data_IF_093950854153
#
_entry.id   IF_093950854153
#
_cell.length_a   1.000
_cell.length_b   1.000
_cell.length_c   1.000
_cell.angle_alpha   90.00
_cell.angle_beta   90.00
_cell.angle_gamma   90.00
#
_symmetry.space_group_name_H-M   'P 1'
#
loop_
_entity.id
_entity.type
_entity.pdbx_description
1 polymer ?
#
# COMPACT_ATOMS: atom_id res chain seq x y z
N UNK A 1 23.73 32.97 29.29
CA UNK A 1 22.53 33.57 28.94
C UNK A 1 23.13 34.16 27.40
N UNK A 2 23.48 35.36 27.70
CA UNK A 2 24.24 36.87 27.09
C UNK A 2 24.99 35.85 25.27
N UNK A 3 25.99 34.97 25.74
CA UNK A 3 26.95 34.32 24.76
C UNK A 3 25.70 33.45 23.87
N UNK A 4 24.99 33.59 24.06
CA UNK A 4 23.61 32.15 23.01
C UNK A 4 23.09 33.22 21.94
N UNK A 5 22.71 34.74 22.88
CA UNK A 5 22.12 35.26 22.21
C UNK A 5 23.11 36.74 21.21
N UNK A 6 24.09 36.73 21.55
CA UNK A 6 25.39 37.12 20.49
C UNK A 6 25.63 35.97 19.44
N UNK A 7 25.67 34.96 19.92
CA UNK A 7 25.73 34.10 18.80
C UNK A 7 24.52 34.07 17.68
N UNK A 8 23.04 34.22 17.93
CA UNK A 8 22.15 34.35 17.39
C UNK A 8 21.90 35.88 16.60
N UNK A 9 22.96 36.60 17.01
CA UNK A 9 22.93 38.02 15.89
C UNK A 9 23.83 37.80 15.06
N UNK A 10 25.07 37.01 15.15
CA UNK A 10 26.19 36.75 14.09
C UNK A 10 26.06 35.44 13.12
N UNK A 11 24.67 34.72 13.23
CA UNK A 11 24.44 34.28 12.27
C UNK A 11 23.65 34.38 11.48
N UNK A 12 24.02 34.29 9.77
CA UNK A 12 22.82 34.71 8.53
C UNK A 12 21.81 33.91 8.75
N UNK A 13 20.55 34.30 7.85
CA UNK A 13 19.39 34.31 7.56
C UNK A 13 19.02 32.39 7.46
N UNK A 14 20.38 31.94 6.59
CA UNK A 14 20.02 30.75 6.18
C UNK A 14 20.72 30.28 7.08
N UNK A 15 21.56 30.77 7.99
CA UNK A 15 22.14 29.85 9.42
C UNK A 15 20.99 29.62 10.36
N UNK A 16 20.31 30.67 10.53
CA UNK A 16 19.07 30.65 11.32
C UNK A 16 17.90 29.64 10.84
N UNK A 17 17.82 29.79 9.56
CA UNK A 17 16.95 28.75 8.47
C UNK A 17 17.03 27.21 8.93
N UNK A 18 18.45 26.82 8.49
CA UNK A 18 18.63 25.70 8.57
C UNK A 18 18.60 25.20 9.88
N UNK A 19 18.52 25.93 11.20
CA UNK A 19 18.86 25.55 12.65
C UNK A 19 17.16 25.49 12.94
N UNK A 20 16.04 26.02 12.09
CA UNK A 20 14.61 26.25 12.69
C UNK A 20 14.50 24.81 11.53
N UNK A 21 14.95 24.26 10.33
CA UNK A 21 14.17 23.16 9.79
C UNK A 21 14.52 21.99 10.66
N UNK A 22 15.45 22.05 10.54
CA UNK A 22 16.20 20.89 11.60
C UNK A 22 16.12 20.36 13.20
N UNK A 23 15.56 21.53 13.32
CA UNK A 23 15.15 21.66 14.78
C UNK A 23 14.18 20.62 15.64
N UNK A 24 14.70 19.61 16.43
CA UNK A 24 14.37 18.41 17.12
C UNK A 24 13.32 19.30 18.28
N UNK A 25 13.34 20.63 18.55
CA UNK A 25 12.28 20.89 19.57
C UNK A 25 10.60 21.48 18.83
N UNK A 26 10.98 21.08 17.53
CA UNK A 26 9.68 21.51 16.87
C UNK A 26 8.58 20.27 17.12
N UNK A 27 7.34 20.58 17.70
CA UNK A 27 6.48 19.84 17.61
C UNK A 27 6.14 18.35 16.61
N UNK A 28 5.81 19.18 15.62
CA UNK A 28 6.50 18.13 14.05
C UNK A 28 7.63 18.51 13.50
N UNK A 29 8.19 17.43 13.47
CA UNK A 29 9.78 17.43 13.16
C UNK A 29 9.39 17.61 11.80
N UNK A 30 10.66 18.90 11.12
CA UNK A 30 10.12 19.15 9.40
C UNK A 30 11.65 18.57 8.98
N UNK A 31 12.61 18.88 8.79
CA UNK A 31 13.88 18.32 8.48
C UNK A 31 13.47 18.88 6.90
N UNK A 32 14.70 18.44 5.79
CA UNK A 32 15.10 18.81 4.44
C UNK A 32 13.36 18.08 3.75
N UNK A 33 13.49 16.66 3.90
CA UNK A 33 12.38 15.70 3.33
C UNK A 33 11.34 16.81 3.51
N UNK A 34 10.86 17.60 4.91
CA UNK A 34 9.83 18.08 5.31
C UNK A 34 9.29 18.72 4.34
N UNK A 35 10.51 19.98 3.77
CA UNK A 35 10.47 20.91 2.95
C UNK A 35 9.51 20.44 1.37
N UNK A 36 9.93 19.47 0.76
CA UNK A 36 9.37 18.80 -0.19
C UNK A 36 7.74 18.38 0.24
N UNK A 37 8.13 17.26 1.42
CA UNK A 37 7.06 16.24 1.54
C UNK A 37 5.40 17.30 1.89
N UNK A 38 5.79 18.00 3.01
CA UNK A 38 4.97 19.25 3.15
C UNK A 38 4.00 20.18 2.26
N UNK A 39 4.66 20.52 1.34
CA UNK A 39 3.80 21.10 -0.06
C UNK A 39 3.16 19.56 -1.08
N UNK A 40 3.79 19.06 -0.85
CA UNK A 40 3.30 17.97 -2.28
C UNK A 40 2.07 16.70 -0.96
N UNK A 41 2.40 16.58 0.26
CA UNK A 41 1.13 15.82 0.73
C UNK A 41 0.19 17.00 0.91
N UNK A 42 0.06 17.99 1.10
CA UNK A 42 -1.15 19.16 1.34
C UNK A 42 -1.37 19.49 0.14
N UNK A 43 -1.14 19.41 -1.24
CA UNK A 43 -1.55 19.88 -2.63
C UNK A 43 -2.56 18.03 -2.75
N UNK A 44 -1.68 16.90 -2.92
CA UNK A 44 -2.46 15.82 -2.69
C UNK A 44 -3.97 15.83 -2.41
N UNK A 45 -3.41 15.96 -1.04
CA UNK A 45 -4.91 15.48 -0.31
C UNK A 45 -6.16 16.67 -0.26
N UNK A 46 -5.55 17.99 -0.15
CA UNK A 46 -6.53 18.97 -0.86
C UNK A 46 -7.58 18.55 -2.17
N UNK A 47 -6.96 18.62 -3.47
CA UNK A 47 -7.29 18.17 -4.72
C UNK A 47 -7.92 16.43 -4.52
N UNK A 48 -7.39 15.43 -3.68
CA UNK A 48 -8.62 14.55 -3.08
C UNK A 48 -9.20 15.10 -2.59
N UNK A 49 -9.33 15.84 -1.64
CA UNK A 49 -10.57 15.93 -0.83
C UNK A 49 -11.72 16.71 -1.52
N UNK A 50 -11.54 17.57 -2.51
CA UNK A 50 -12.17 18.52 -3.31
C UNK A 50 -12.97 17.75 -4.44
N UNK A 51 -11.48 17.04 -5.18
CA UNK A 51 -12.07 16.11 -6.18
C UNK A 51 -13.33 14.55 -5.85
N UNK A 52 -13.44 14.15 -4.23
CA UNK A 52 -14.14 13.11 -4.02
C UNK A 52 -15.07 13.45 -3.38
N UNK A 53 -15.10 14.57 -3.10
CA UNK A 53 -16.55 15.41 -2.63
C UNK A 53 -17.22 15.82 -4.42
N UNK A 54 -16.60 16.75 -5.24
CA UNK A 54 -17.59 17.17 -5.69
C UNK A 54 -16.96 16.83 -7.43
N UNK A 55 -15.82 16.28 -7.57
CA UNK A 55 -15.85 16.10 -9.22
C UNK A 55 -16.47 15.50 -10.26
N UNK A 56 -16.68 16.04 -11.26
CA UNK A 56 -17.87 15.18 -11.97
C UNK A 56 -17.45 14.03 -12.61
N UNK A 57 -18.29 13.39 -13.44
CA UNK A 57 -18.01 12.28 -14.17
C UNK A 57 -16.69 12.04 -15.19
N UNK A 58 -16.03 11.18 -15.20
CA UNK A 58 -14.49 10.96 -15.92
C UNK A 58 -14.55 9.80 -16.64
N UNK A 59 -13.96 10.26 -18.03
CA UNK A 59 -13.95 9.25 -19.53
C UNK A 59 -12.67 7.90 -18.85
N UNK A 60 -13.14 7.20 -18.19
CA UNK A 60 -11.77 6.23 -17.87
C UNK A 60 -10.67 5.67 -19.11
N UNK A 61 -11.83 4.60 -19.62
CA UNK A 61 -11.56 4.20 -20.86
C UNK A 61 -11.48 5.02 -21.98
N UNK A 62 -11.83 6.62 -22.62
CA UNK A 62 -11.35 7.28 -23.37
C UNK A 62 -12.47 6.89 -24.39
N UNK A 63 -13.76 5.88 -24.35
CA UNK A 63 -14.66 5.70 -25.08
C UNK A 63 -15.66 6.73 -25.11
N UNK A 64 -15.55 7.40 -24.60
CA UNK A 64 -16.73 8.55 -23.93
C UNK A 64 -18.20 7.82 -23.27
N UNK A 65 -17.57 7.28 -22.22
CA UNK A 65 -18.65 6.59 -21.00
C UNK A 65 -17.87 6.79 -19.60
N UNK A 66 -18.29 8.46 -19.27
CA UNK A 66 -17.91 9.11 -18.24
C UNK A 66 -18.41 8.41 -16.76
N UNK A 67 -17.63 7.86 -15.65
CA UNK A 67 -17.93 7.24 -14.75
C UNK A 67 -18.50 8.29 -13.73
N UNK A 68 -19.17 7.97 -12.58
CA UNK A 68 -19.53 8.92 -11.51
C UNK A 68 -18.53 8.74 -10.13
N UNK A 69 -17.22 9.19 -9.80
CA UNK A 69 -16.17 8.93 -8.90
C UNK A 69 -16.78 9.72 -7.58
N UNK A 70 -17.54 10.72 -7.95
CA UNK A 70 -17.48 11.59 -5.97
C UNK A 70 -19.50 11.33 -6.14
N UNK A 71 -19.17 12.15 -4.11
CA UNK A 71 -20.53 11.65 -3.53
C UNK A 71 -21.41 12.92 -3.94
N UNK A 72 -21.44 14.19 -4.42
CA UNK A 72 -22.22 14.92 -5.46
C UNK A 72 -22.29 14.40 -6.61
N UNK A 73 -22.25 13.56 -7.04
CA UNK A 73 -22.28 13.05 -7.90
C UNK A 73 -23.09 11.66 -7.63
N UNK A 74 -23.34 11.08 -6.65
CA UNK A 74 -23.90 9.66 -6.17
C UNK A 74 -23.84 8.78 -5.48
N UNK A 75 -22.61 9.41 -5.16
CA UNK A 75 -21.58 8.37 -4.58
C UNK A 75 -21.93 8.16 -2.70
N UNK A 76 -21.54 6.84 -2.07
CA UNK A 76 -21.20 6.97 -0.95
C UNK A 76 -19.87 6.66 -0.41
N UNK A 77 -19.20 6.74 0.68
CA UNK A 77 -17.82 6.36 1.03
C UNK A 77 -17.42 5.08 0.45
N UNK A 78 -17.87 4.37 0.43
CA UNK A 78 -17.87 2.95 -0.25
C UNK A 78 -17.50 2.95 -2.20
N UNK A 79 -18.35 3.73 -2.47
CA UNK A 79 -18.49 3.48 -3.99
C UNK A 79 -18.00 4.50 -4.72
N UNK A 80 -17.33 5.66 -4.01
CA UNK A 80 -16.89 7.19 -4.06
C UNK A 80 -14.99 6.75 -4.10
N UNK A 81 -14.85 7.26 -5.48
CA UNK A 81 -13.24 6.89 -6.02
C UNK A 81 -12.93 8.45 -6.85
N UNK A 82 -11.58 8.29 -6.62
CA UNK A 82 -10.58 9.84 -7.84
C UNK A 82 -11.00 8.48 -9.23
N UNK A 83 -11.98 8.83 -9.94
CA UNK A 83 -11.43 8.01 -11.12
C UNK A 83 -10.00 7.84 -12.17
N UNK A 84 -9.56 7.17 -12.18
CA UNK A 84 -8.20 7.36 -12.92
C UNK A 84 -8.19 8.25 -14.10
N UNK A 85 -7.00 8.90 -14.62
CA UNK A 85 -6.63 9.70 -16.03
C UNK A 85 -7.31 8.84 -17.25
N UNK A 86 -7.71 9.71 -18.19
CA UNK A 86 -8.51 8.62 -19.59
C UNK A 86 -7.42 7.93 -20.39
N UNK A 87 -7.94 7.08 -20.51
CA UNK A 87 -6.84 6.00 -21.96
C UNK A 87 -6.34 6.51 -22.98
N UNK A 88 -7.22 7.72 -23.42
CA UNK A 88 -6.81 8.28 -24.70
C UNK A 88 -5.65 9.71 -24.17
N UNK A 89 -5.30 9.81 -23.36
CA UNK A 89 -4.23 10.47 -22.49
C UNK A 89 -3.03 9.34 -22.52
N UNK A 90 -3.20 7.89 -21.79
CA UNK A 90 -2.20 6.75 -21.79
C UNK A 90 -1.05 7.41 -20.70
N UNK A 91 -0.06 7.58 -21.28
CA UNK A 91 1.00 7.78 -20.77
C UNK A 91 1.97 9.25 -20.76
N UNK A 92 0.99 9.95 -21.66
CA UNK A 92 1.20 11.48 -21.35
C UNK A 92 0.91 12.23 -20.12
N UNK A 93 1.65 13.22 -19.87
CA UNK A 93 1.93 14.10 -18.80
C UNK A 93 0.74 15.45 -18.90
N UNK A 94 -0.02 14.99 -18.34
CA UNK A 94 -1.37 16.12 -18.40
C UNK A 94 -1.62 17.17 -17.21
N UNK A 95 -0.66 18.05 -16.74
CA UNK A 95 -1.26 19.08 -16.25
C UNK A 95 -2.19 19.71 -16.15
N UNK A 96 -2.68 20.85 -15.31
CA UNK A 96 -3.75 21.41 -15.86
C UNK A 96 -3.52 22.34 -16.91
N UNK A 97 -2.31 23.09 -17.14
CA UNK A 97 -1.79 23.55 -18.19
C UNK A 97 -1.98 23.63 -19.25
N UNK A 98 -2.18 22.27 -19.78
CA UNK A 98 -1.90 21.24 -21.10
C UNK A 98 -3.44 21.39 -21.80
N UNK A 99 -4.54 21.55 -20.46
CA UNK A 99 -5.81 21.24 -20.91
C UNK A 99 -6.32 22.31 -21.34
N UNK A 100 -7.77 22.83 -22.36
CA UNK A 100 -7.92 24.01 -22.60
C UNK A 100 -8.86 24.81 -21.59
N UNK A 101 -9.51 23.60 -20.68
CA UNK A 101 -10.26 24.35 -19.29
C UNK A 101 -9.96 23.21 -18.17
N UNK A 102 -10.93 23.72 -17.04
CA UNK A 102 -10.64 23.58 -15.82
C UNK A 102 -11.86 21.95 -16.00
N UNK A 103 -12.45 22.27 -16.79
CA UNK A 103 -14.00 21.57 -17.07
C UNK A 103 -13.41 20.16 -18.41
N UNK A 104 -12.69 20.32 -19.06
CA UNK A 104 -12.19 19.24 -19.85
C UNK A 104 -11.02 18.48 -19.17
N UNK A 105 -10.11 19.39 -18.27
CA UNK A 105 -8.90 18.65 -17.22
C UNK A 105 -9.72 18.15 -16.21
N UNK A 106 -11.30 18.21 -15.70
CA UNK A 106 -11.57 17.38 -14.81
C UNK A 106 -12.76 16.11 -15.88
N UNK A 107 -12.74 16.28 -16.95
CA UNK A 107 -13.60 15.17 -17.41
C UNK A 107 -12.33 14.13 -17.87
N UNK A 108 -11.63 14.28 -18.51
CA UNK A 108 -10.67 13.72 -18.81
C UNK A 108 -9.53 12.33 -17.83
N UNK A 109 -9.82 13.38 -16.26
CA UNK A 109 -9.36 12.28 -14.95
C UNK A 109 -8.01 13.18 -14.79
N UNK A 110 -7.73 14.61 -14.93
CA UNK A 110 -6.63 15.15 -14.53
C UNK A 110 -6.37 15.16 -13.11
N UNK A 111 -7.34 15.39 -12.37
CA UNK A 111 -7.13 14.92 -10.54
C UNK A 111 -6.11 13.92 -10.45
N UNK A 112 -6.34 12.76 -10.88
CA UNK A 112 -6.05 11.58 -10.86
C UNK A 112 -4.25 11.65 -10.57
N UNK A 113 -3.41 11.61 -11.89
CA UNK A 113 -1.99 12.14 -11.95
C UNK A 113 -2.14 13.15 -11.13
N UNK A 114 -2.58 14.44 -11.23
CA UNK A 114 -1.71 15.46 -9.79
C UNK A 114 -2.04 14.96 -8.75
N UNK A 115 -3.14 13.88 -8.33
CA UNK A 115 -2.97 13.70 -6.66
C UNK A 115 -1.39 12.78 -6.89
N UNK A 116 -1.42 11.24 -7.47
CA UNK A 116 -0.61 10.57 -7.83
C UNK A 116 0.57 10.85 -7.71
N UNK A 117 1.20 11.39 -8.66
CA UNK A 117 2.51 12.25 -8.93
C UNK A 117 3.00 12.90 -7.59
N UNK A 118 1.99 13.92 -6.89
CA UNK A 118 2.08 14.34 -5.33
C UNK A 118 2.54 13.88 -4.34
N UNK A 119 1.42 12.74 -4.40
CA UNK A 119 1.56 11.82 -3.48
C UNK A 119 2.75 10.62 -3.07
N UNK A 120 3.42 9.98 -4.57
CA UNK A 120 4.25 9.51 -5.16
C UNK A 120 5.55 10.27 -4.15
N UNK A 121 6.16 11.77 -4.58
CA UNK A 121 6.77 12.31 -4.32
C UNK A 121 6.74 12.85 -2.29
N UNK A 122 5.21 12.98 -2.08
CA UNK A 122 5.36 13.20 -0.97
C UNK A 122 5.44 11.82 0.26
N UNK A 123 5.17 10.33 -0.56
CA UNK A 123 5.65 9.11 0.60
C UNK A 123 7.05 8.73 0.41
N UNK A 124 7.90 9.14 -1.04
CA UNK A 124 9.26 8.88 -0.87
C UNK A 124 9.80 9.99 -0.03
N UNK A 125 9.44 11.32 0.14
CA UNK A 125 10.10 12.08 1.01
C UNK A 125 9.37 12.10 2.66
N UNK A 126 8.56 11.16 2.62
CA UNK A 126 8.04 10.99 4.03
C UNK A 126 8.85 9.91 4.38
N UNK A 127 9.01 8.34 3.60
CA UNK A 127 10.03 7.61 4.24
C UNK A 127 11.52 8.08 4.17
N UNK A 128 12.00 9.23 3.65
CA UNK A 128 13.31 9.73 4.09
C UNK A 128 12.99 10.31 5.27
N UNK A 129 11.88 10.80 5.68
CA UNK A 129 11.64 11.74 6.97
C UNK A 129 10.89 10.52 7.68
N UNK A 130 10.90 9.18 7.56
CA UNK A 130 10.27 7.98 8.57
C UNK A 130 12.04 7.59 9.27
N UNK A 131 12.74 7.59 7.88
CA UNK A 131 14.18 7.25 8.44
C UNK A 131 14.39 7.98 9.63
N UNK A 132 13.83 9.42 9.47
CA UNK A 132 13.48 10.54 10.73
C UNK A 132 12.14 10.58 11.74
N UNK A 133 11.09 9.59 11.07
CA UNK A 133 10.12 9.03 12.25
C UNK A 133 9.15 7.73 12.26
N UNK A 134 8.34 7.52 10.99
CA UNK A 134 6.99 6.20 11.05
C UNK A 134 5.53 6.43 11.46
N UNK A 135 5.01 5.20 10.73
CA UNK A 135 3.60 5.61 9.74
C UNK A 135 2.59 4.65 9.75
N UNK A 136 1.38 4.18 9.14
CA UNK A 136 -0.64 3.65 9.09
C UNK A 136 -0.79 3.63 7.18
N UNK A 137 -1.79 3.08 7.15
CA UNK A 137 -2.38 3.33 5.48
C UNK A 137 -4.19 2.73 5.37
N UNK A 138 -4.65 3.11 4.47
CA UNK A 138 -6.31 2.91 4.02
C UNK A 138 -6.40 2.26 2.80
N UNK A 139 -7.68 2.15 2.13
CA UNK A 139 -8.15 0.81 1.35
C UNK A 139 -8.98 0.91 0.39
N UNK A 140 -10.54 2.01 -0.26
CA UNK A 140 -11.35 1.72 -0.58
C UNK A 140 -11.43 1.21 -2.24
N UNK A 141 -10.74 2.16 -3.37
CA UNK A 141 -10.90 1.56 -4.93
C UNK A 141 -10.91 0.75 -5.46
N UNK A 142 -9.60 -0.28 -4.42
CA UNK A 142 -8.56 -1.26 -4.96
C UNK A 142 -9.20 -2.48 -5.33
N UNK A 143 -10.67 -3.05 -4.80
CA UNK A 143 -11.30 -3.55 -5.05
C UNK A 143 -11.58 -3.97 -6.84
N UNK A 144 -12.08 -2.83 -7.49
CA UNK A 144 -12.14 -3.45 -8.94
C UNK A 144 -10.89 -3.85 -9.70
N UNK A 145 -9.49 -2.68 -9.48
CA UNK A 145 -8.19 -3.14 -9.35
C UNK A 145 -7.85 -4.01 -9.12
N UNK A 146 -8.46 -5.17 -8.40
CA UNK A 146 -7.84 -6.65 -7.73
C UNK A 146 -8.97 -7.79 -8.57
N UNK A 147 -9.96 -7.60 -9.16
CA UNK A 147 -10.76 -8.43 -9.64
C UNK A 147 -10.17 -8.43 -11.17
N UNK A 148 -9.53 -6.77 -12.40
CA UNK A 148 -9.55 -7.14 -13.05
C UNK A 148 -7.92 -7.16 -13.71
N UNK A 149 -7.40 -7.25 -12.32
CA UNK A 149 -5.67 -7.70 -12.18
C UNK A 149 -5.75 -9.24 -11.82
N UNK A 150 -6.72 -10.05 -11.28
CA UNK A 150 -6.80 -11.24 -11.06
C UNK A 150 -7.14 -11.98 -12.84
N UNK A 151 -7.97 -11.27 -13.60
CA UNK A 151 -8.37 -11.75 -15.11
C UNK A 151 -7.38 -11.92 -15.53
N UNK A 152 -6.78 -10.80 -15.60
CA UNK A 152 -5.27 -10.67 -16.70
C UNK A 152 -4.09 -11.27 -16.79
N UNK A 153 -3.19 -11.47 -14.98
CA UNK A 153 -2.29 -11.77 -14.66
C UNK A 153 -2.04 -12.76 -13.73
N UNK A 154 -3.78 -13.56 -13.10
CA UNK A 154 -3.73 -14.42 -12.44
C UNK A 154 -2.88 -14.86 -11.01
N UNK A 155 -3.19 -13.28 -10.88
CA UNK A 155 -2.36 -12.89 -9.35
C UNK A 155 -2.47 -14.15 -8.11
N UNK A 156 -3.62 -14.80 -8.08
CA UNK A 156 -3.52 -16.02 -7.20
C UNK A 156 -2.94 -17.14 -7.23
N UNK A 157 -2.07 -17.48 -8.43
CA UNK A 157 -1.21 -18.28 -8.97
C UNK A 157 -0.29 -18.17 -9.22
N UNK A 158 0.57 -16.91 -8.92
CA UNK A 158 1.77 -16.05 -8.71
C UNK A 158 2.46 -15.85 -7.35
N UNK A 159 4.02 -16.48 -7.45
CA UNK A 159 4.12 -17.28 -6.15
C UNK A 159 4.41 -16.34 -5.13
N UNK A 160 4.63 -14.75 -5.72
CA UNK A 160 5.02 -13.54 -4.78
C UNK A 160 4.25 -12.86 -4.06
N UNK A 161 3.04 -13.30 -4.81
CA UNK A 161 1.77 -13.00 -4.12
C UNK A 161 1.33 -14.00 -2.96
N UNK A 162 1.34 -14.90 -3.14
CA UNK A 162 1.64 -16.15 -1.81
C UNK A 162 2.74 -15.94 -0.99
N UNK A 163 3.34 -15.70 -1.31
CA UNK A 163 4.47 -15.05 -0.10
C UNK A 163 3.94 -13.68 0.52
N UNK A 164 2.74 -12.81 -0.41
CA UNK A 164 2.30 -11.46 1.02
C UNK A 164 1.26 -12.11 1.89
N UNK A 165 0.63 -13.42 0.72
CA UNK A 165 -0.52 -13.58 1.96
C UNK A 165 0.12 -14.10 3.18
N UNK A 166 1.17 -14.73 3.10
CA UNK A 166 2.07 -15.18 4.00
C UNK A 166 2.73 -14.41 4.89
N UNK A 167 3.09 -13.22 4.07
CA UNK A 167 3.87 -12.09 4.97
C UNK A 167 2.74 -11.59 6.23
N UNK A 168 1.20 -11.51 5.65
CA UNK A 168 0.78 -10.58 6.39
C UNK A 168 -0.47 -11.15 7.26
N UNK A 169 -0.47 -12.51 7.05
CA UNK A 169 -1.57 -13.42 7.95
C UNK A 169 -0.42 -13.76 8.73
N UNK A 170 0.71 -14.52 8.84
CA UNK A 170 1.85 -14.22 9.93
C UNK A 170 2.46 -12.94 10.79
N UNK A 171 2.28 -11.77 9.83
CA UNK A 171 2.50 -10.53 10.51
C UNK A 171 1.12 -10.83 11.60
N UNK A 172 -0.01 -10.79 10.93
CA UNK A 172 -1.53 -10.58 12.21
C UNK A 172 -1.11 -11.47 13.41
N UNK A 173 -0.67 -12.56 12.88
CA UNK A 173 -0.47 -13.92 14.29
C UNK A 173 0.26 -13.95 15.31
N UNK A 174 1.86 -13.25 14.48
CA UNK A 174 2.58 -12.59 15.38
C UNK A 174 2.43 -11.34 16.54
N UNK A 175 1.41 -10.96 15.81
CA UNK A 175 1.41 -9.75 16.65
C UNK A 175 0.44 -9.64 17.78
N UNK A 176 -0.67 -10.93 17.19
CA UNK A 176 -1.14 -11.54 18.77
C UNK A 176 -0.98 -12.30 19.04
N UNK A 177 0.20 -13.14 18.77
CA UNK A 177 1.27 -13.82 19.69
C UNK A 177 1.86 -13.09 20.54
N UNK A 178 2.82 -12.46 20.46
CA UNK A 178 3.48 -11.32 20.80
C UNK A 178 2.34 -10.28 22.19
N UNK A 179 1.77 -9.68 21.50
CA UNK A 179 0.99 -9.56 22.92
C UNK A 179 0.26 -10.42 23.72
N UNK A 180 -0.39 -11.19 23.73
CA UNK A 180 -0.66 -12.62 24.26
C UNK A 180 0.38 -13.22 25.04
N UNK A 181 1.48 -13.49 24.64
CA UNK A 181 2.33 -14.01 25.83
C UNK A 181 3.03 -12.73 26.25
N UNK A 182 3.35 -11.57 26.21
CA UNK A 182 3.85 -10.39 27.22
C UNK A 182 2.80 -9.99 28.07
N UNK A 183 1.34 -9.58 27.49
CA UNK A 183 0.73 -9.46 28.38
C UNK A 183 0.26 -10.64 29.88
N UNK A 184 0.38 -11.86 29.10
CA UNK A 184 0.40 -13.20 30.01
C UNK A 184 1.36 -13.66 31.40
N UNK A 185 2.08 -12.55 31.21
CA UNK A 185 3.49 -12.38 31.62
C UNK A 185 4.00 -11.30 32.55
N UNK A 186 3.41 -10.05 32.68
CA UNK A 186 3.37 -9.06 32.99
C UNK A 186 3.50 -9.48 34.74
N UNK A 187 4.24 -8.32 35.35
CA UNK A 187 4.51 -8.32 36.64
C UNK A 187 3.27 -7.80 37.69
N UNK A 188 3.07 -8.11 38.54
CA UNK A 188 2.15 -7.61 39.43
C UNK A 188 2.47 -6.28 40.05
N UNK A 189 1.90 -5.43 39.43
CA UNK A 189 2.26 -3.96 40.10
C UNK A 189 1.44 -2.88 40.67
N UNK A 190 0.02 -3.58 40.35
CA UNK A 190 -1.29 -3.05 40.72
C UNK A 190 -2.01 -3.98 41.34
N UNK A 191 -3.52 -3.45 41.88
CA UNK A 191 -5.03 -4.26 42.77
C UNK A 191 -5.67 -4.27 41.34
N UNK A 192 -6.89 -5.31 41.62
CA UNK A 192 -7.63 -5.89 40.99
C UNK A 192 -8.89 -4.65 40.96
N UNK A 193 -8.56 -3.64 41.41
CA UNK A 193 -9.59 -2.60 41.44
C UNK A 193 -9.26 -1.52 40.54
N UNK A 194 -7.85 -1.56 39.85
CA UNK A 194 -7.39 -0.69 39.09
C UNK A 194 -6.69 -1.03 37.31
N UNK A 195 -6.43 -0.67 36.62
CA UNK A 195 -6.07 -0.85 35.26
C UNK A 195 -4.37 -1.59 35.65
N UNK A 196 -4.00 -2.38 35.00
CA UNK A 196 -2.19 -3.32 35.05
C UNK A 196 -1.84 -2.34 34.26
N UNK A 197 -2.39 -1.31 33.23
CA UNK A 197 -1.31 -0.86 32.57
C UNK A 197 -1.09 0.35 33.78
N UNK A 198 -1.28 0.72 34.94
CA UNK A 198 -0.97 1.69 35.62
C UNK A 198 0.57 1.72 36.71
N UNK A 199 0.61 -0.34 36.70
CA UNK A 199 1.71 -0.55 36.52
C UNK A 199 3.18 -0.47 36.09
N UNK A 200 2.96 -0.27 34.59
CA UNK A 200 3.71 0.68 34.22
C UNK A 200 4.19 1.78 34.08
N UNK A 201 5.46 2.45 34.58
CA UNK A 201 5.82 3.93 34.77
C UNK A 201 6.42 4.37 33.07
N UNK A 202 5.94 5.48 32.59
CA UNK A 202 6.96 5.33 31.38
C UNK A 202 8.22 6.08 31.26
N UNK A 203 9.37 5.50 30.63
CA UNK A 203 10.41 5.37 31.27
C UNK A 203 11.16 4.81 32.37
N UNK A 204 10.70 3.92 32.63
CA UNK A 204 11.20 3.17 33.73
C UNK A 204 12.18 2.17 33.26
N UNK A 205 13.29 2.01 34.06
CA UNK A 205 14.57 0.96 33.41
C UNK A 205 14.32 -0.93 33.87
N UNK A 206 13.50 -1.29 34.05
CA UNK A 206 12.99 -2.65 34.30
C UNK A 206 11.93 -2.93 33.49
N UNK A 207 11.84 -4.07 33.44
CA UNK A 207 10.94 -4.99 32.19
C UNK A 207 9.59 -4.97 32.87
N UNK A 208 8.92 -4.41 32.59
CA UNK A 208 7.70 -5.24 32.79
C UNK A 208 6.84 -6.34 32.83
N UNK A 209 7.38 -7.60 32.21
CA UNK A 209 7.12 -8.56 31.83
C UNK A 209 8.52 -9.73 32.21
N UNK A 210 7.84 -10.79 32.62
CA UNK A 210 8.98 -11.69 32.85
C UNK A 210 9.12 -12.92 31.33
N UNK A 211 10.28 -12.40 30.95
CA UNK A 211 10.52 -12.91 29.55
C UNK A 211 10.67 -14.47 29.37
N UNK A 212 11.03 -14.89 31.15
CA UNK A 212 11.25 -16.49 31.00
C UNK A 212 10.23 -17.19 31.49
N UNK A 213 9.11 -16.39 31.52
CA UNK A 213 7.80 -16.98 31.96
C UNK A 213 6.87 -17.23 31.02
N UNK A 214 7.45 -16.69 29.61
CA UNK A 214 6.91 -16.34 28.54
C UNK A 214 7.21 -17.53 27.63
N UNK A 215 8.48 -17.67 27.88
CA UNK A 215 9.46 -18.54 26.91
C UNK A 215 8.75 -20.35 27.25
N UNK A 216 8.69 -20.05 29.06
CA UNK A 216 8.68 -20.97 29.31
C UNK A 216 7.27 -22.08 29.08
N UNK A 217 6.46 -21.14 29.17
CA UNK A 217 5.22 -21.51 28.43
C UNK A 217 5.11 -21.73 26.68
N UNK A 218 5.29 -20.74 26.14
CA UNK A 218 5.49 -21.24 24.87
C UNK A 218 6.00 -22.35 24.65
N UNK A 219 7.73 -22.33 24.95
CA UNK A 219 8.44 -23.47 24.36
C UNK A 219 7.72 -25.18 24.94
N UNK A 220 6.56 -24.81 25.90
CA UNK A 220 6.23 -26.00 26.28
C UNK A 220 4.97 -26.70 25.37
N UNK A 221 4.31 -25.44 24.74
CA UNK A 221 2.97 -25.17 23.92
C UNK A 221 3.27 -26.05 22.91
N UNK A 222 4.63 -25.96 22.27
CA UNK A 222 4.59 -25.77 20.87
C UNK A 222 5.97 -27.18 21.18
N UNK A 223 7.25 -26.45 21.23
CA UNK A 223 8.37 -27.22 21.25
C UNK A 223 9.01 -26.21 21.66
N UNK A 224 10.49 -26.61 22.90
CA UNK A 224 11.54 -25.53 23.36
C UNK A 224 12.34 -24.72 22.24
N UNK A 225 12.78 -25.31 21.25
CA UNK A 225 13.80 -24.45 20.13
C UNK A 225 12.69 -23.68 19.67
N UNK A 226 11.45 -24.00 19.24
CA UNK A 226 10.46 -22.80 18.97
C UNK A 226 10.05 -21.65 19.29
N UNK A 227 10.91 -21.74 20.35
CA UNK A 227 10.13 -20.52 21.43
C UNK A 227 11.60 -19.52 21.44
N UNK A 228 12.03 -18.49 21.21
CA UNK A 228 12.07 -17.12 21.82
C UNK A 228 12.97 -16.66 22.67
N UNK A 229 14.07 -17.28 23.50
CA UNK A 229 14.53 -16.70 24.97
C UNK A 229 15.20 -15.09 24.60
N UNK A 230 15.38 -14.62 23.20
CA UNK A 230 16.48 -13.54 23.03
C UNK A 230 15.35 -12.54 22.73
N UNK A 231 14.87 -11.50 23.36
CA UNK A 231 14.36 -9.95 22.85
C UNK A 231 14.44 -9.28 21.43
N UNK A 232 15.82 -9.67 21.46
CA UNK A 232 16.17 -8.91 19.80
C UNK A 232 16.07 -9.58 18.83
N UNK A 233 16.16 -10.89 18.93
CA UNK A 233 15.92 -11.84 18.07
C UNK A 233 14.21 -12.09 17.93
N UNK A 234 13.21 -12.31 18.42
CA UNK A 234 12.18 -12.09 18.60
C UNK A 234 11.56 -10.57 17.63
N UNK A 235 11.95 -9.57 18.32
CA UNK A 235 11.66 -8.07 17.31
C UNK A 235 12.29 -7.58 16.16
N UNK A 236 13.34 -8.54 15.97
CA UNK A 236 13.86 -8.46 14.66
C UNK A 236 13.26 -9.13 13.65
N UNK A 237 12.99 -11.03 14.28
CA UNK A 237 11.84 -11.47 13.40
C UNK A 237 10.61 -11.45 12.81
N UNK A 238 9.73 -9.73 14.11
CA UNK A 238 8.15 -9.66 14.17
C UNK A 238 8.51 -7.86 12.98
N UNK A 239 9.81 -7.95 12.83
CA UNK A 239 9.70 -6.86 12.02
C UNK A 239 9.96 -7.40 10.49
N UNK A 240 10.76 -8.39 10.58
CA UNK A 240 10.99 -8.87 9.13
C UNK A 240 10.28 -9.49 8.66
N UNK A 241 9.36 -10.57 9.31
CA UNK A 241 8.22 -11.49 8.65
C UNK A 241 7.27 -10.48 7.62
N UNK A 242 6.80 -9.32 8.31
CA UNK A 242 5.22 -8.88 7.24
C UNK A 242 6.40 -7.96 6.34
N UNK A 243 7.37 -7.12 6.65
CA UNK A 243 8.12 -6.42 5.72
C UNK A 243 8.73 -7.22 4.40
N UNK A 244 9.68 -8.49 4.66
CA UNK A 244 9.95 -9.57 3.37
C UNK A 244 8.77 -9.88 2.50
N UNK A 245 7.47 -10.34 3.03
CA UNK A 245 6.22 -10.38 2.41
C UNK A 245 6.01 -9.65 2.00
N UNK A 246 6.03 -8.32 2.59
CA UNK A 246 5.43 -7.18 1.52
C UNK A 246 6.36 -6.95 -0.10
N UNK A 247 7.71 -6.87 0.53
CA UNK A 247 8.64 -6.89 -0.54
C UNK A 247 8.20 -8.13 -1.98
N UNK A 248 7.98 -9.15 -2.02
CA UNK A 248 7.86 -10.01 -2.76
C UNK A 248 5.73 -9.55 -3.30
N UNK A 249 4.90 -9.27 -2.41
CA UNK A 249 4.07 -8.57 -2.95
C UNK A 249 4.77 -7.58 -4.53
N UNK A 250 4.87 -6.47 -3.96
CA UNK A 250 5.31 -5.30 -4.49
C UNK A 250 6.53 -5.76 -5.70
N UNK A 251 7.26 -6.46 -5.47
CA UNK A 251 7.88 -7.32 -6.59
C UNK A 251 6.63 -7.82 -7.74
N UNK A 252 6.19 -8.62 -7.26
CA UNK A 252 5.07 -9.53 -8.25
C UNK A 252 4.60 -8.32 -8.85
N UNK A 253 3.49 -7.81 -8.28
CA UNK A 253 2.76 -6.38 -8.80
C UNK A 253 4.14 -5.96 -9.76
N UNK A 254 5.20 -5.69 -9.68
CA UNK A 254 6.29 -4.85 -10.42
C UNK A 254 6.65 -6.25 -11.61
N UNK A 255 6.73 -7.05 -11.57
CA UNK A 255 6.86 -8.09 -12.48
C UNK A 255 5.57 -8.28 -14.07
N UNK A 256 4.24 -8.70 -13.14
CA UNK A 256 3.18 -8.74 -13.50
C UNK A 256 3.14 -7.65 -14.43
N UNK A 257 3.51 -6.29 -13.99
CA UNK A 257 3.22 -5.51 -14.99
C UNK A 257 3.79 -5.33 -16.71
N UNK A 258 4.56 -6.32 -16.64
CA UNK A 258 5.46 -6.62 -17.75
C UNK A 258 5.24 -8.13 -18.08
N UNK A 259 3.86 -7.87 -17.91
CA UNK A 259 3.40 -9.63 -18.55
C UNK A 259 3.98 -11.04 -18.31
N UNK A 260 4.47 -11.10 -17.12
CA UNK A 260 5.35 -12.18 -16.32
C UNK A 260 3.89 -12.67 -15.22
N UNK A 261 3.47 -13.30 -15.33
CA UNK A 261 1.73 -14.03 -15.14
C UNK A 261 2.21 -15.15 -14.10
N UNK A 262 1.00 -15.20 -13.19
CA UNK A 262 0.85 -16.25 -12.39
C UNK A 262 1.20 -17.65 -13.27
N UNK A 263 1.13 -18.96 -12.55
CA UNK A 263 1.27 -20.26 -13.30
C UNK A 263 0.17 -20.72 -13.94
N UNK A 264 0.64 -20.91 -14.82
CA UNK A 264 -0.70 -21.58 -15.79
C UNK A 264 -0.41 -22.83 -16.19
N UNK A 265 -1.91 -23.86 -15.53
CA UNK A 265 -1.81 -25.19 -15.50
C UNK A 265 -3.32 -25.73 -16.24
N UNK A 266 -3.16 -24.88 -16.81
CA UNK A 266 -4.92 -25.24 -17.61
C UNK A 266 -4.69 -26.63 -18.74
N UNK A 267 -5.38 -27.49 -18.36
CA UNK A 267 -5.56 -28.33 -19.32
C UNK A 267 -4.25 -29.34 -18.92
N UNK A 268 -3.94 -29.31 -18.14
CA UNK A 268 -2.12 -30.00 -17.49
C UNK A 268 -1.96 -31.28 -17.19
N UNK A 269 -3.77 -31.73 -16.82
CA UNK A 269 -3.61 -33.15 -17.10
C UNK A 269 -4.56 -33.86 -17.50
N UNK A 270 -3.91 -35.12 -18.07
CA UNK A 270 -4.90 -35.41 -19.70
C UNK A 270 -4.32 -37.16 -19.46
N UNK A 271 -5.81 -37.75 -19.77
CA UNK A 271 -5.69 -39.17 -19.28
C UNK A 271 -5.11 -39.74 -20.79
N UNK A 272 -4.64 -40.92 -20.60
CA UNK A 272 -4.44 -41.96 -21.45
C UNK A 272 -4.78 -42.07 -23.11
N UNK A 273 -5.89 -41.65 -23.13
CA UNK A 273 -6.54 -41.27 -24.44
C UNK A 273 -6.43 -39.96 -25.12
N UNK A 274 -5.74 -39.05 -23.88
CA UNK A 274 -5.43 -37.77 -25.09
C UNK A 274 -6.49 -36.58 -24.42
N UNK A 275 -8.15 -36.97 -22.82
CA UNK A 275 -8.74 -36.45 -22.62
C UNK A 275 -8.17 -35.57 -21.40
N UNK A 276 -8.75 -34.50 -21.50
CA UNK A 276 -8.29 -33.88 -20.22
C UNK A 276 -9.36 -34.01 -19.04
N UNK A 277 -8.40 -33.76 -18.08
CA UNK A 277 -8.96 -34.03 -16.33
C UNK A 277 -9.16 -32.86 -16.12
N UNK A 278 -10.16 -32.20 -16.12
CA UNK A 278 -10.15 -30.81 -14.93
C UNK A 278 -9.77 -31.04 -13.73
N UNK A 279 -9.03 -29.83 -13.36
CA UNK A 279 -8.49 -29.62 -11.88
C UNK A 279 -9.14 -28.37 -11.40
N UNK A 280 -8.55 -28.08 -10.19
CA UNK A 280 -8.73 -26.53 -9.34
C UNK A 280 -8.19 -25.31 -10.64
N UNK A 281 -7.20 -25.32 -10.96
CA UNK A 281 -6.88 -24.90 -11.44
C UNK A 281 -7.54 -24.43 -13.13
N UNK A 282 -8.23 -25.39 -13.71
CA UNK A 282 -9.12 -25.22 -14.69
C UNK A 282 -10.78 -24.55 -14.30
N UNK A 283 -10.78 -24.17 -12.91
CA UNK A 283 -11.88 -24.07 -12.46
C UNK A 283 -11.65 -22.49 -12.24
N UNK A 284 -10.44 -22.08 -11.89
CA UNK A 284 -10.26 -20.83 -11.50
C UNK A 284 -9.96 -19.74 -12.92
N UNK A 285 -9.25 -20.58 -14.09
CA UNK A 285 -9.72 -20.40 -15.45
C UNK A 285 -10.91 -19.97 -15.85
N UNK A 286 -11.88 -20.75 -15.67
CA UNK A 286 -13.58 -20.31 -15.97
C UNK A 286 -13.93 -19.13 -15.15
N UNK A 287 -13.61 -18.89 -13.86
CA UNK A 287 -14.03 -17.71 -13.51
C UNK A 287 -13.24 -16.76 -13.57
N UNK A 288 -12.10 -16.78 -13.84
CA UNK A 288 -11.24 -15.63 -14.68
C UNK A 288 -11.65 -15.79 -16.25
N UNK A 289 -11.90 -16.12 -17.00
CA UNK A 289 -12.85 -15.89 -18.36
C UNK A 289 -14.25 -15.20 -18.13
N UNK A 290 -14.93 -15.28 -16.88
CA UNK A 290 -15.77 -14.49 -16.54
C UNK A 290 -15.83 -13.16 -15.78
N UNK A 291 -14.65 -12.68 -15.57
CA UNK A 291 -14.36 -11.57 -15.40
C UNK A 291 -13.41 -10.77 -16.78
N UNK A 292 -12.74 -11.86 -17.63
CA UNK A 292 -11.97 -11.17 -18.65
C UNK A 292 -13.69 -10.72 -19.92
N UNK A 293 -14.00 -11.61 -19.73
CA UNK A 293 -15.46 -11.32 -21.21
C UNK A 293 -16.55 -10.33 -20.36
N UNK A 294 -15.91 -9.69 -19.46
CA UNK A 294 -17.49 -8.94 -18.94
C UNK A 294 -16.71 -7.23 -18.21
N UNK A 295 -15.21 -7.24 -18.33
CA UNK A 295 -14.60 -6.32 -17.70
C UNK A 295 -14.54 -5.52 -19.45
N UNK A 296 -14.37 -3.96 -19.00
CA UNK A 296 -14.23 -3.02 -20.16
C UNK A 296 -15.19 -3.17 -21.38
N UNK A 297 -16.49 -3.41 -20.80
CA UNK A 297 -17.33 -4.30 -22.10
C UNK A 297 -17.86 -3.75 -23.52
N UNK A 298 -17.57 -2.36 -23.27
CA UNK A 298 -17.85 -1.45 -24.76
C UNK A 298 -16.23 -1.01 -25.25
N UNK A 299 -14.97 -1.02 -24.69
CA UNK A 299 -13.87 -0.67 -25.22
C UNK A 299 -13.45 -1.40 -26.45
N UNK A 300 -13.33 -2.97 -25.89
CA UNK A 300 -12.83 -4.23 -26.97
C UNK A 300 -13.36 -3.88 -28.29
N UNK A 301 -12.83 -3.98 -29.30
CA UNK A 301 -13.33 -3.93 -30.57
C UNK A 301 -12.49 -5.11 -31.75
N UNK A 302 -11.21 -6.16 -30.97
CA UNK A 302 -10.74 -7.28 -31.42
C UNK A 302 -10.42 -8.30 -30.50
N UNK A 303 -11.04 -9.67 -30.82
CA UNK A 303 -10.83 -11.09 -30.01
C UNK A 303 -9.29 -11.52 -29.56
N UNK A 304 -8.43 -10.50 -29.02
CA UNK A 304 -7.17 -10.51 -28.37
C UNK A 304 -7.72 -9.20 -27.00
N UNK A 305 -7.25 -9.19 -26.18
CA UNK A 305 -6.66 -7.53 -25.52
C UNK A 305 -5.13 -8.24 -25.50
N UNK A 306 -4.54 -7.04 -25.72
CA UNK A 306 -2.91 -6.66 -26.22
C UNK A 306 -2.58 -5.24 -25.51
N UNK A 307 -2.18 -5.20 -24.56
CA UNK A 307 -1.51 -3.91 -23.99
C UNK A 307 -0.33 -3.59 -24.96
N UNK A 308 0.89 -4.64 -25.10
CA UNK A 308 1.73 -4.04 -25.62
C UNK A 308 2.34 -5.42 -26.54
N UNK A 309 3.28 -4.97 -27.27
CA UNK A 309 4.10 -5.53 -28.50
C UNK A 309 2.89 -5.18 -30.04
N UNK A 310 3.78 -5.21 -30.84
CA UNK A 310 3.34 -4.80 -32.75
C UNK A 310 2.48 -5.93 -32.27
N UNK A 311 1.03 -5.72 -33.72
CA UNK A 311 0.70 -6.58 -34.57
C UNK A 311 1.17 -7.33 -35.11
N UNK A 312 1.06 -8.97 -35.43
CA UNK A 312 1.90 -9.55 -35.94
C UNK A 312 1.53 -9.54 -37.64
N UNK A 313 2.93 -9.22 -38.06
CA UNK A 313 3.10 -9.02 -39.65
C UNK A 313 2.74 -9.75 -40.29
N UNK A 314 1.76 -9.28 -40.96
CA UNK A 314 0.80 -10.18 -41.79
C UNK A 314 1.64 -9.99 -43.35
N UNK A 315 2.86 -10.70 -42.78
CA UNK A 315 3.72 -10.94 -44.56
C UNK A 315 3.42 -12.06 -44.72
N UNK A 316 2.82 -12.47 -45.90
CA UNK A 316 2.55 -13.80 -46.56
C UNK A 316 3.95 -13.82 -48.12
#
# INVERSE_FOLDING_TARGET
MTAILERRESESLWGRFCNWITSTENRLYIGWFGVLMIPTLLTATSVFIIAFIAAPPVDIDGIREPVSGSLLYGNNIISGAIIPTSAAIGLHFYPIWEAASVDEWLYNGGPYELIVLHFLLGVACYMGREWELSFRLGISGTFNFMIVFQAEHNILMHPFHMLGVAGVFGGSLFSAMHGSLVTSSLIRETTENESANEGYRFGQEEETYNIVAAHGYFGRLIFQYASFNNSRSLHFFLAAWPVVGIWFTALGISTMAFNLNGFNFNQSVVDSQGRVINTWADIINRANLGMEVMHERNAHNFPLDLAAIEAPSTNG
#
